data_IF_334689687149
#
_entry.id   IF_334689687149
#
_cell.length_a   1.000
_cell.length_b   1.000
_cell.length_c   1.000
_cell.angle_alpha   90.00
_cell.angle_beta   90.00
_cell.angle_gamma   90.00
#
_symmetry.space_group_name_H-M   'P 1'
#
loop_
_entity.id
_entity.type
_entity.pdbx_description
1 polymer ?
#
# COMPACT_ATOMS: atom_id res chain seq x y z
N UNK A 1 23.21 55.18 9.83
CA UNK A 1 22.82 54.14 9.74
C UNK A 1 22.83 53.43 8.47
N UNK A 2 23.40 52.34 7.96
CA UNK A 2 24.04 51.85 6.76
C UNK A 2 22.66 50.77 6.21
N UNK A 3 22.38 50.82 5.17
CA UNK A 3 21.26 50.28 4.69
C UNK A 3 22.26 49.02 3.63
N UNK A 4 22.89 48.37 4.26
CA UNK A 4 23.69 47.67 3.14
C UNK A 4 22.54 46.61 2.46
N UNK A 5 22.57 46.80 0.67
CA UNK A 5 21.94 46.07 0.04
C UNK A 5 22.90 45.08 -0.55
N UNK A 6 22.95 43.48 -0.32
CA UNK A 6 23.10 42.74 -0.88
C UNK A 6 22.20 42.21 -1.85
N UNK A 7 22.91 42.38 -3.20
CA UNK A 7 21.48 41.56 -4.38
C UNK A 7 21.96 40.21 -4.36
N UNK A 8 20.45 39.62 -4.07
CA UNK A 8 20.15 38.07 -4.09
C UNK A 8 20.50 37.58 -5.77
N UNK A 9 21.58 36.78 -5.31
CA UNK A 9 21.52 35.58 -6.72
C UNK A 9 20.84 34.98 -7.04
N UNK A 10 19.72 35.35 -7.90
CA UNK A 10 18.94 34.57 -8.76
C UNK A 10 19.66 33.33 -9.11
N UNK A 11 19.66 32.12 -8.68
CA UNK A 11 19.78 31.03 -8.92
C UNK A 11 18.68 30.39 -9.97
N UNK A 12 18.96 31.10 -11.02
CA UNK A 12 18.09 30.37 -12.50
C UNK A 12 18.18 28.41 -12.26
N UNK A 13 17.31 28.29 -11.46
CA UNK A 13 17.41 26.39 -11.89
C UNK A 13 17.30 26.13 -13.00
N UNK A 14 17.63 25.96 -13.99
CA UNK A 14 17.46 25.54 -15.56
C UNK A 14 16.38 24.21 -14.65
N UNK A 15 15.54 24.09 -15.14
CA UNK A 15 14.48 22.53 -15.19
C UNK A 15 14.71 22.62 -16.29
N UNK A 16 15.83 21.63 -16.65
CA UNK A 16 15.45 21.03 -18.09
C UNK A 16 14.85 19.78 -17.42
N UNK A 17 13.84 19.72 -18.70
CA UNK A 17 12.65 18.77 -18.73
C UNK A 17 12.67 17.62 -19.39
N UNK A 18 13.72 16.61 -18.40
CA UNK A 18 14.17 15.42 -19.50
C UNK A 18 13.07 14.55 -19.84
N UNK A 19 13.05 15.07 -21.04
CA UNK A 19 12.62 14.17 -22.22
C UNK A 19 12.66 12.61 -21.82
N UNK A 20 12.03 11.74 -21.70
CA UNK A 20 11.83 10.01 -21.66
C UNK A 20 11.80 10.40 -23.29
N UNK A 21 13.11 9.97 -23.40
CA UNK A 21 13.18 9.51 -24.96
C UNK A 21 14.28 7.69 -25.09
N UNK A 22 12.91 7.12 -25.26
CA UNK A 22 13.59 5.41 -25.77
C UNK A 22 14.70 5.46 -25.30
N UNK A 23 14.72 4.26 -24.63
CA UNK A 23 16.03 3.25 -24.40
C UNK A 23 16.61 3.05 -25.60
N UNK A 24 17.43 3.30 -26.32
CA UNK A 24 18.34 2.75 -26.81
C UNK A 24 19.62 2.31 -25.98
N UNK A 25 19.68 1.64 -25.96
CA UNK A 25 20.78 0.25 -25.28
C UNK A 25 22.25 0.64 -25.49
N UNK A 26 22.58 1.92 -24.39
CA UNK A 26 24.04 2.85 -24.23
C UNK A 26 24.96 1.48 -23.60
N UNK A 27 25.62 1.39 -24.35
CA UNK A 27 26.83 0.02 -24.02
C UNK A 27 27.49 0.35 -22.65
N UNK A 28 27.60 -0.15 -21.65
CA UNK A 28 28.29 0.19 -20.24
C UNK A 28 29.46 0.88 -19.93
N UNK A 29 30.54 0.70 -21.39
CA UNK A 29 31.63 1.22 -21.82
C UNK A 29 31.58 2.76 -22.17
N UNK A 30 30.52 3.08 -22.90
CA UNK A 30 30.38 4.22 -23.10
C UNK A 30 29.92 5.13 -21.95
N UNK A 31 28.80 4.74 -21.10
CA UNK A 31 28.73 5.75 -19.49
C UNK A 31 29.80 5.61 -18.95
N UNK A 32 30.64 4.96 -18.93
CA UNK A 32 32.34 4.80 -17.83
C UNK A 32 32.98 6.08 -18.72
N UNK A 33 33.56 5.53 -19.75
CA UNK A 33 34.19 6.83 -20.50
C UNK A 33 33.49 8.49 -20.30
N UNK A 34 31.96 8.54 -20.41
CA UNK A 34 31.42 9.79 -20.30
C UNK A 34 31.23 10.72 -18.78
N UNK A 35 31.59 9.59 -17.56
CA UNK A 35 31.57 9.67 -16.60
C UNK A 35 33.04 10.39 -16.55
N UNK A 36 34.21 9.46 -16.72
CA UNK A 36 35.38 10.08 -16.32
C UNK A 36 35.84 11.51 -17.00
N UNK A 37 35.23 11.35 -18.10
CA UNK A 37 35.56 12.93 -18.96
C UNK A 37 34.80 14.35 -17.93
N UNK A 38 33.70 14.00 -17.25
CA UNK A 38 33.15 14.81 -16.44
C UNK A 38 33.81 15.16 -15.11
N UNK A 39 33.96 13.63 -14.95
CA UNK A 39 34.80 13.91 -13.28
C UNK A 39 36.08 15.10 -13.13
N UNK A 40 36.79 14.61 -14.27
CA UNK A 40 38.24 15.35 -14.53
C UNK A 40 37.85 16.49 -14.81
N UNK A 41 36.97 17.00 -15.31
CA UNK A 41 36.59 18.52 -15.71
C UNK A 41 36.07 19.16 -13.75
N UNK A 42 35.54 18.19 -13.03
CA UNK A 42 34.82 19.37 -11.96
C UNK A 42 36.18 19.12 -11.03
N UNK A 43 36.92 18.21 -11.18
CA UNK A 43 38.12 18.36 -10.12
C UNK A 43 39.22 19.70 -10.65
N UNK A 44 39.35 20.34 -11.59
CA UNK A 44 40.24 21.52 -11.90
C UNK A 44 39.41 22.41 -11.31
N UNK A 45 38.22 22.52 -11.19
CA UNK A 45 37.90 24.08 -10.25
C UNK A 45 37.41 24.12 -8.43
N UNK A 46 38.75 24.09 -8.05
CA UNK A 46 38.88 23.46 -6.50
C UNK A 46 38.52 24.13 -5.62
N UNK A 47 38.77 25.39 -5.39
CA UNK A 47 38.31 26.73 -5.18
C UNK A 47 36.93 27.09 -4.62
N UNK A 48 35.94 26.54 -4.40
CA UNK A 48 34.71 26.61 -4.21
C UNK A 48 34.64 26.15 -2.76
N UNK A 49 34.87 27.42 -1.76
CA UNK A 49 34.27 26.71 -0.33
C UNK A 49 33.03 26.38 -0.57
N UNK A 50 32.42 25.30 -0.09
CA UNK A 50 31.39 24.21 -0.03
C UNK A 50 30.53 24.74 1.09
N UNK A 51 29.41 25.91 0.94
CA UNK A 51 28.46 25.53 2.16
C UNK A 51 28.46 24.53 3.22
N UNK A 52 28.58 24.99 4.47
CA UNK A 52 28.63 23.71 5.47
C UNK A 52 27.08 23.38 5.50
N UNK A 53 26.11 23.70 5.11
CA UNK A 53 24.57 23.34 4.77
C UNK A 53 24.15 22.03 3.56
N UNK A 54 25.40 22.32 2.49
CA UNK A 54 25.08 21.68 1.26
C UNK A 54 24.80 20.42 1.44
N UNK A 55 25.65 19.79 1.95
CA UNK A 55 25.76 18.43 2.17
C UNK A 55 24.76 17.68 3.13
N UNK A 56 24.47 18.37 4.36
CA UNK A 56 22.96 18.05 4.95
C UNK A 56 21.52 17.91 4.30
N UNK A 57 21.60 19.32 3.16
CA UNK A 57 20.57 19.55 2.34
C UNK A 57 20.38 18.58 1.38
N UNK A 58 21.51 17.49 0.73
CA UNK A 58 22.02 16.78 0.03
C UNK A 58 21.29 15.42 0.72
N UNK A 59 21.67 15.09 1.48
CA UNK A 59 21.55 13.64 2.32
C UNK A 59 20.30 13.47 2.49
N UNK A 60 19.87 14.81 3.59
CA UNK A 60 17.79 14.67 3.42
C UNK A 60 17.42 14.76 2.20
N UNK A 61 17.82 15.37 0.90
CA UNK A 61 17.56 14.93 -0.02
C UNK A 61 17.38 13.32 -0.50
N UNK A 62 18.43 12.70 -0.10
CA UNK A 62 18.31 11.23 -0.31
C UNK A 62 17.31 10.58 0.02
N UNK A 63 17.38 10.93 1.55
CA UNK A 63 17.03 9.37 2.37
C UNK A 63 15.22 10.00 2.31
N UNK A 64 14.58 11.34 1.77
CA UNK A 64 13.13 11.52 1.43
C UNK A 64 13.30 10.89 0.49
N UNK A 65 14.05 10.71 -0.36
CA UNK A 65 13.75 9.87 -1.92
C UNK A 65 13.75 8.22 -1.68
N UNK A 66 14.84 7.82 -0.71
CA UNK A 66 14.43 6.45 -0.35
C UNK A 66 13.01 6.08 0.59
N UNK A 67 13.28 6.98 1.37
CA UNK A 67 11.91 6.67 2.28
C UNK A 67 10.55 6.61 1.34
N UNK A 68 10.16 7.44 0.29
CA UNK A 68 9.41 7.54 -0.07
C UNK A 68 8.65 6.37 -1.29
N UNK A 69 10.05 5.97 -1.80
CA UNK A 69 10.01 4.42 -2.87
C UNK A 69 9.92 3.36 -1.73
N UNK A 70 10.54 3.66 -0.37
CA UNK A 70 10.08 2.41 0.56
C UNK A 70 8.82 2.55 0.60
N UNK A 71 8.01 2.99 1.22
CA UNK A 71 6.60 3.39 0.97
C UNK A 71 5.69 3.39 0.30
N UNK A 72 6.06 3.44 -1.10
CA UNK A 72 5.62 2.81 -2.27
C UNK A 72 5.90 1.93 -2.90
N UNK A 73 6.63 1.11 -2.69
CA UNK A 73 6.93 -0.64 -2.15
C UNK A 73 5.96 -1.07 -1.52
N UNK A 74 5.35 -0.52 -0.17
CA UNK A 74 4.72 -1.11 1.27
C UNK A 74 3.67 -1.04 0.65
N UNK A 75 2.77 -0.32 -0.19
CA UNK A 75 1.59 0.66 -0.69
C UNK A 75 1.49 -0.61 -1.58
N UNK A 76 2.35 -0.76 -2.79
CA UNK A 76 2.16 -1.97 -3.87
C UNK A 76 1.84 -2.94 -3.52
N UNK A 77 2.81 -3.59 -2.73
CA UNK A 77 2.26 -4.55 -1.71
C UNK A 77 0.93 -5.16 -0.89
N UNK A 78 0.75 -4.01 -0.34
CA UNK A 78 -0.74 -3.83 0.19
C UNK A 78 -2.07 -4.00 -0.56
N UNK A 79 -1.78 -3.27 -1.73
CA UNK A 79 -2.72 -3.44 -3.27
C UNK A 79 -2.31 -5.13 -3.87
N UNK A 80 -1.31 -5.59 -3.81
CA UNK A 80 -1.20 -6.71 -4.52
C UNK A 80 -1.80 -7.72 -3.90
N UNK A 81 -1.82 -7.91 -2.44
CA UNK A 81 -2.41 -8.50 -1.52
C UNK A 81 -3.82 -8.34 -1.47
N UNK A 82 -4.58 -7.17 -1.22
CA UNK A 82 -6.17 -6.91 -1.92
C UNK A 82 -6.86 -7.12 -2.87
N UNK A 83 -6.08 -6.88 -3.37
CA UNK A 83 -6.72 -7.56 -5.10
C UNK A 83 -7.54 -9.17 -4.83
N UNK A 84 -6.55 -10.31 -4.47
CA UNK A 84 -7.19 -11.52 -4.12
C UNK A 84 -8.00 -11.72 -3.37
N UNK A 85 -8.14 -11.08 -2.48
CA UNK A 85 -9.34 -11.24 -1.00
C UNK A 85 -10.70 -10.68 -2.20
N UNK A 86 -10.99 -9.67 -2.73
CA UNK A 86 -11.82 -9.27 -3.53
C UNK A 86 -12.31 -9.98 -4.30
N UNK A 87 -11.45 -11.08 -5.06
CA UNK A 87 -12.40 -12.00 -6.27
C UNK A 87 -12.48 -12.88 -5.39
N UNK A 88 -11.77 -13.35 -4.35
CA UNK A 88 -11.65 -14.72 -3.67
C UNK A 88 -13.49 -14.35 -2.80
N UNK A 89 -14.16 -13.30 -2.43
CA UNK A 89 -14.89 -12.82 -2.14
C UNK A 89 -16.33 -13.60 -2.55
N UNK A 90 -16.25 -13.41 -3.33
CA UNK A 90 -17.51 -13.49 -4.38
C UNK A 90 -18.00 -15.02 -4.59
N UNK A 91 -16.94 -15.74 -4.96
CA UNK A 91 -17.10 -17.31 -5.00
C UNK A 91 -17.47 -18.10 -3.95
N UNK A 92 -16.42 -17.42 -2.55
CA UNK A 92 -17.05 -17.87 -1.38
C UNK A 92 -18.15 -17.61 -0.61
N UNK A 93 -18.45 -16.49 -1.02
CA UNK A 93 -19.99 -15.99 -0.37
C UNK A 93 -20.74 -17.13 -1.25
N UNK A 94 -21.01 -17.01 -2.52
CA UNK A 94 -21.59 -17.86 -3.12
C UNK A 94 -21.72 -19.25 -2.61
N UNK A 95 -20.39 -19.75 -2.18
CA UNK A 95 -20.40 -21.54 -1.95
C UNK A 95 -20.99 -21.23 -0.45
N UNK A 96 -21.36 -20.45 0.30
CA UNK A 96 -21.47 -20.29 1.92
C UNK A 96 -23.18 -20.41 1.44
N UNK A 97 -23.68 -19.60 0.48
CA UNK A 97 -25.25 -19.43 0.64
C UNK A 97 -25.48 -21.30 -0.26
N UNK A 98 -24.74 -21.60 -0.77
CA UNK A 98 -25.63 -23.09 -1.57
C UNK A 98 -25.09 -23.77 -0.48
N UNK A 99 -24.38 -23.94 0.39
CA UNK A 99 -23.93 -24.96 1.52
C UNK A 99 -24.81 -25.21 2.78
N UNK A 100 -25.18 -23.53 3.30
CA UNK A 100 -26.54 -23.24 3.71
C UNK A 100 -27.64 -23.43 3.45
N UNK A 101 -27.67 -23.64 2.21
CA UNK A 101 -29.09 -24.35 1.21
C UNK A 101 -29.39 -26.03 1.34
N UNK A 102 -28.05 -26.29 0.78
CA UNK A 102 -28.04 -27.69 1.11
C UNK A 102 -27.81 -28.47 2.27
N UNK A 103 -27.36 -27.74 3.57
CA UNK A 103 -27.54 -28.41 4.87
C UNK A 103 -28.73 -28.54 5.14
N UNK A 104 -29.83 -28.02 4.98
CA UNK A 104 -30.80 -28.04 5.74
C UNK A 104 -31.45 -26.93 6.66
N UNK A 105 -29.85 -26.04 7.10
CA UNK A 105 -29.63 -25.55 8.18
C UNK A 105 -30.82 -24.09 8.26
N UNK A 106 -30.95 -23.70 7.09
CA UNK A 106 -32.10 -22.50 6.45
C UNK A 106 -33.92 -23.01 7.49
N UNK A 107 -34.25 -24.12 7.46
CA UNK A 107 -35.10 -25.05 7.33
C UNK A 107 -35.30 -25.25 9.19
N UNK A 108 -34.06 -25.84 9.77
CA UNK A 108 -33.91 -25.73 11.61
C UNK A 108 -34.01 -24.55 11.52
N UNK A 109 -33.33 -23.26 11.04
CA UNK A 109 -33.42 -21.91 12.17
C UNK A 109 -34.65 -21.32 11.71
N UNK A 110 -35.48 -21.65 10.61
CA UNK A 110 -36.97 -21.23 10.86
C UNK A 110 -38.10 -21.86 11.39
N UNK A 111 -37.92 -23.63 11.41
CA UNK A 111 -38.75 -24.03 12.39
C UNK A 111 -38.37 -23.77 14.04
N UNK A 112 -37.29 -22.85 14.60
CA UNK A 112 -37.40 -22.27 15.98
C UNK A 112 -38.65 -21.24 15.76
N UNK A 113 -38.69 -20.67 14.83
CA UNK A 113 -39.53 -19.41 14.43
C UNK A 113 -41.08 -19.72 14.52
N UNK A 114 -41.45 -21.07 13.84
CA UNK A 114 -42.31 -21.28 13.37
C UNK A 114 -43.34 -22.16 14.17
N UNK A 115 -42.46 -23.05 15.00
CA UNK A 115 -43.40 -23.92 15.86
C UNK A 115 -41.80 -24.13 17.36
N UNK A 116 -41.70 -22.84 18.35
CA UNK A 116 -41.37 -22.99 19.16
C UNK A 116 -41.60 -23.97 20.39
N UNK A 117 -42.53 -23.96 20.66
CA UNK A 117 -43.22 -24.90 21.40
C UNK A 117 -42.50 -26.86 21.67
N UNK A 118 -42.34 -27.24 19.82
CA UNK A 118 -42.00 -28.69 19.56
C UNK A 118 -40.17 -28.29 19.70
N UNK A 119 -39.62 -27.33 19.60
CA UNK A 119 -38.27 -27.11 19.97
C UNK A 119 -38.01 -26.81 21.09
N UNK A 120 -38.71 -26.17 22.24
CA UNK A 120 -38.51 -26.63 23.68
C UNK A 120 -38.76 -27.68 24.37
N UNK A 121 -39.98 -28.98 23.38
CA UNK A 121 -39.81 -30.14 24.15
C UNK A 121 -38.67 -30.80 23.65
N UNK A 122 -38.41 -30.51 22.54
CA UNK A 122 -37.39 -31.76 21.81
C UNK A 122 -35.71 -30.67 21.97
N UNK A 123 -35.15 -29.47 22.67
CA UNK A 123 -34.25 -28.89 22.41
C UNK A 123 -32.83 -29.44 22.36
N UNK A 124 -32.47 -30.69 23.17
CA UNK A 124 -31.48 -31.89 22.89
C UNK A 124 -31.13 -32.08 22.13
N UNK A 125 -32.12 -32.51 21.07
CA UNK A 125 -32.20 -33.30 19.91
C UNK A 125 -32.35 -32.33 18.56
N UNK A 126 -32.93 -31.29 18.55
CA UNK A 126 -33.05 -30.12 17.68
C UNK A 126 -31.55 -29.04 17.26
N UNK A 127 -30.73 -28.93 19.09
CA UNK A 127 -29.50 -28.48 19.19
C UNK A 127 -28.61 -28.95 18.36
N UNK A 128 -28.13 -30.90 18.38
CA UNK A 128 -27.89 -31.72 17.89
C UNK A 128 -28.02 -31.42 16.20
N UNK A 129 -29.20 -31.51 15.60
CA UNK A 129 -29.28 -31.27 14.64
C UNK A 129 -29.21 -29.76 13.87
N UNK A 130 -28.80 -29.22 14.77
CA UNK A 130 -29.20 -27.43 14.16
C UNK A 130 -27.18 -27.80 14.29
N UNK A 131 -26.50 -28.06 14.70
CA UNK A 131 -25.14 -28.28 14.79
C UNK A 131 -24.44 -29.04 13.40
N UNK A 132 -25.44 -30.40 13.30
CA UNK A 132 -24.83 -31.10 12.32
C UNK A 132 -24.82 -30.49 11.33
N UNK A 133 -26.04 -29.70 10.93
CA UNK A 133 -26.39 -29.34 9.56
C UNK A 133 -25.95 -27.95 9.40
N UNK A 134 -24.91 -27.47 10.42
CA UNK A 134 -24.44 -26.48 10.14
C UNK A 134 -23.14 -26.57 9.31
N UNK A 135 -23.22 -25.56 8.39
CA UNK A 135 -21.62 -26.14 7.00
C UNK A 135 -20.76 -25.05 7.64
N UNK A 136 -19.93 -25.50 8.57
CA UNK A 136 -18.70 -25.15 9.59
C UNK A 136 -17.77 -24.75 8.24
N UNK A 137 -17.33 -25.78 7.66
CA UNK A 137 -16.10 -25.21 6.74
C UNK A 137 -16.40 -24.03 5.88
N UNK A 138 -17.50 -23.75 5.18
CA UNK A 138 -17.85 -22.72 4.59
C UNK A 138 -18.23 -21.36 5.11
N UNK A 139 -18.58 -21.20 6.39
CA UNK A 139 -18.57 -20.43 7.34
C UNK A 139 -17.01 -19.87 8.12
N UNK A 140 -16.38 -20.82 8.30
CA UNK A 140 -14.92 -20.74 8.18
C UNK A 140 -14.53 -19.89 7.23
N UNK A 141 -14.37 -20.02 6.31
CA UNK A 141 -14.15 -19.98 5.02
C UNK A 141 -14.38 -18.64 4.56
N UNK A 142 -16.00 -18.04 4.74
CA UNK A 142 -16.21 -16.46 4.55
C UNK A 142 -15.46 -15.41 5.63
N UNK A 143 -15.59 -16.49 6.71
CA UNK A 143 -15.29 -15.42 8.02
C UNK A 143 -13.44 -14.84 7.60
N UNK A 144 -12.87 -16.14 7.16
CA UNK A 144 -11.11 -16.66 6.90
C UNK A 144 -10.88 -14.86 5.97
N UNK A 145 -12.04 -14.92 4.70
CA UNK A 145 -11.76 -14.01 3.35
C UNK A 145 -12.31 -12.60 4.33
N UNK A 146 -13.14 -12.45 5.13
CA UNK A 146 -13.60 -11.37 5.63
C UNK A 146 -12.77 -10.51 6.44
N UNK A 147 -12.20 -11.36 7.09
CA UNK A 147 -10.79 -11.17 7.89
C UNK A 147 -9.71 -10.63 7.17
N UNK A 148 -9.52 -11.44 6.24
CA UNK A 148 -8.40 -11.71 5.39
C UNK A 148 -8.55 -9.73 4.36
N UNK A 149 -9.80 -9.38 4.35
CA UNK A 149 -9.98 -8.45 3.67
C UNK A 149 -10.10 -6.76 4.11
N UNK A 150 -10.63 -7.14 5.53
CA UNK A 150 -10.48 -6.07 6.69
C UNK A 150 -8.93 -5.60 7.09
N UNK A 151 -8.12 -6.65 7.11
CA UNK A 151 -6.67 -6.42 7.52
C UNK A 151 -5.92 -5.74 6.34
N UNK A 152 -6.04 -6.15 4.95
CA UNK A 152 -5.61 -5.65 4.25
C UNK A 152 -6.52 -4.44 3.79
N UNK A 153 -7.51 -4.31 3.58
CA UNK A 153 -7.73 -2.79 3.65
C UNK A 153 -7.38 -2.09 4.51
N UNK A 154 -7.21 -1.91 5.88
CA UNK A 154 -6.33 -1.52 7.45
C UNK A 154 -5.06 -1.06 6.30
N UNK A 155 -4.23 -2.14 5.93
CA UNK A 155 -3.16 -1.67 5.51
C UNK A 155 -2.59 -0.75 4.36
N UNK A 156 -3.78 -1.04 3.10
CA UNK A 156 -3.89 0.09 2.33
C UNK A 156 -4.00 2.03 2.97
N UNK A 157 -5.03 1.80 3.70
CA UNK A 157 -5.48 3.09 3.80
C UNK A 157 -3.89 3.33 5.00
N UNK A 158 -3.85 2.93 5.70
CA UNK A 158 -2.34 3.37 6.44
C UNK A 158 -1.27 3.72 5.35
N UNK A 159 -0.75 2.71 4.52
CA UNK A 159 0.03 3.23 3.80
C UNK A 159 -0.02 4.45 2.49
N UNK A 160 -1.54 4.61 1.81
CA UNK A 160 -2.05 5.65 1.05
C UNK A 160 -2.21 6.81 2.31
N UNK A 161 -2.71 6.82 3.86
CA UNK A 161 -2.48 8.34 4.64
C UNK A 161 -1.11 8.69 4.57
N UNK A 162 0.10 7.86 4.58
CA UNK A 162 1.28 8.19 4.45
C UNK A 162 2.13 8.99 3.50
N UNK A 163 1.67 8.33 2.27
CA UNK A 163 2.15 8.80 0.82
C UNK A 163 1.30 9.59 0.49
N UNK A 164 -0.35 10.31 1.63
CA UNK A 164 -1.18 11.31 0.70
C UNK A 164 -0.81 12.40 1.45
N UNK A 165 0.11 12.41 2.97
CA UNK A 165 0.43 13.04 3.63
C UNK A 165 1.10 14.29 2.94
N UNK A 166 0.30 15.61 3.53
CA UNK A 166 0.93 16.65 2.26
C UNK A 166 1.90 17.09 2.89
N UNK A 167 3.22 17.22 2.38
CA UNK A 167 4.64 17.61 2.61
C UNK A 167 4.25 19.70 3.15
N UNK A 168 3.76 19.61 3.58
CA UNK A 168 3.33 21.46 3.50
C UNK A 168 3.97 22.05 4.93
N UNK A 169 4.86 21.28 5.24
CA UNK A 169 6.08 22.13 6.64
C UNK A 169 7.05 21.82 6.08
N UNK A 170 7.79 22.50 5.23
CA UNK A 170 9.01 22.66 5.49
C UNK A 170 9.60 23.50 4.85
N UNK A 171 9.03 24.86 4.39
CA UNK A 171 10.02 26.46 3.96
C UNK A 171 9.66 27.53 5.47
N UNK A 172 10.80 26.92 6.41
CA UNK A 172 11.11 28.39 7.22
C UNK A 172 12.45 27.80 7.55
#
# INVERSE_FOLDING_TARGET
MLKKLYPKPELKYSQKKYLTKRCTKMHLFFVLLYMDKYFKKFIINKDIEVPPDLFDKVMLGIERKKNSQALRRRFVLALISFLPFLFITFPVWRNFQINIIQSGFSEYLALLFYDFKIVLANWQDFGLSLLESLPVISMAATLAVLLGLSLTLKFVIRYGRELFKPSILLNN
#
